data_IF_215282745984
#
_entry.id   IF_215282745984
#
_cell.length_a   1.000
_cell.length_b   1.000
_cell.length_c   1.000
_cell.angle_alpha   90.00
_cell.angle_beta   90.00
_cell.angle_gamma   90.00
#
_symmetry.space_group_name_H-M   'P 1'
#
loop_
_entity.id
_entity.type
_entity.pdbx_description
1 polymer ?
#
# COMPACT_ATOMS: atom_id res chain seq x y z
N UNK A 1 -25.89 -18.74 -1.70
CA UNK A 1 -24.75 -17.99 -1.21
C UNK A 1 -24.96 -16.57 -2.25
N UNK A 2 -25.17 -15.51 -1.75
CA UNK A 2 -25.15 -14.34 -2.08
C UNK A 2 -23.38 -14.32 -2.37
N UNK A 3 -22.79 -13.85 -3.55
CA UNK A 3 -21.54 -14.23 -3.52
C UNK A 3 -21.21 -12.39 -3.19
N UNK A 4 -20.50 -12.03 -2.46
CA UNK A 4 -20.11 -10.60 -2.27
C UNK A 4 -19.16 -10.11 -3.46
N UNK A 5 -19.69 -9.89 -4.63
CA UNK A 5 -19.00 -9.64 -5.88
C UNK A 5 -18.43 -7.84 -5.69
N UNK A 6 -18.66 -7.29 -4.44
CA UNK A 6 -17.62 -6.10 -3.96
C UNK A 6 -16.55 -5.92 -3.24
N UNK A 7 -16.78 -7.34 -2.01
CA UNK A 7 -15.40 -7.03 -1.15
C UNK A 7 -14.44 -7.86 -1.23
N UNK A 8 -13.59 -6.73 -2.19
CA UNK A 8 -11.97 -7.46 -2.44
C UNK A 8 -10.84 -7.18 -1.34
N UNK A 9 -10.93 -6.59 -0.31
CA UNK A 9 -10.31 -5.96 0.32
C UNK A 9 -10.95 -6.36 1.86
N UNK A 10 -9.55 -6.47 3.01
CA UNK A 10 -9.84 -6.64 3.89
C UNK A 10 -9.00 -4.95 4.62
N UNK A 11 -10.18 -3.84 5.06
CA UNK A 11 -9.47 -2.77 5.80
C UNK A 11 -9.88 -2.99 7.58
N UNK A 12 -8.47 -2.08 8.26
CA UNK A 12 -8.69 -1.73 9.44
C UNK A 12 -8.80 -0.38 9.53
N UNK A 13 -9.41 0.21 10.38
CA UNK A 13 -9.47 1.53 10.77
C UNK A 13 -9.29 1.14 12.52
N UNK A 14 -7.76 1.70 12.81
CA UNK A 14 -7.02 1.92 14.03
C UNK A 14 -7.06 3.96 14.97
N UNK A 15 -8.12 3.77 15.81
CA UNK A 15 -8.10 4.98 16.81
C UNK A 15 -7.20 4.84 17.79
N UNK A 16 -6.11 5.54 18.43
CA UNK A 16 -5.22 5.40 19.26
C UNK A 16 -5.66 6.69 20.17
N UNK A 17 -5.22 6.66 21.03
CA UNK A 17 -4.99 7.90 21.88
C UNK A 17 -3.59 8.30 22.08
N UNK A 18 -3.33 9.24 22.87
CA UNK A 18 -2.07 10.54 22.88
C UNK A 18 -0.61 9.02 23.78
N UNK A 19 -1.05 8.11 24.03
CA UNK A 19 -0.33 7.29 24.56
C UNK A 19 -0.16 5.93 23.79
N UNK A 20 -0.74 6.04 22.77
CA UNK A 20 -0.57 4.72 21.87
C UNK A 20 -1.56 4.03 22.20
N UNK A 21 -2.76 3.93 23.35
CA UNK A 21 -3.49 3.06 23.37
C UNK A 21 -4.49 2.78 22.69
N UNK A 22 -5.26 1.84 21.82
CA UNK A 22 -6.33 1.32 21.39
C UNK A 22 -7.74 2.20 21.68
N UNK A 23 -8.24 3.25 21.56
CA UNK A 23 -9.92 3.21 21.85
C UNK A 23 -10.41 2.84 20.69
N UNK A 24 -10.29 2.76 19.46
CA UNK A 24 -11.32 2.37 18.48
C UNK A 24 -10.10 0.99 17.45
N UNK A 25 -10.89 -0.23 17.48
CA UNK A 25 -10.29 -1.09 16.47
C UNK A 25 -11.66 -1.68 15.51
N UNK A 26 -11.72 -0.88 13.91
CA UNK A 26 -13.47 -1.19 13.45
C UNK A 26 -12.01 -2.08 12.52
N UNK A 27 -12.52 -3.25 12.27
CA UNK A 27 -12.37 -4.32 10.91
C UNK A 27 -13.62 -5.18 9.93
N UNK A 28 -13.23 -4.38 8.66
CA UNK A 28 -14.56 -5.42 7.22
C UNK A 28 -13.71 -5.46 6.66
N UNK A 29 -14.35 -6.43 5.68
CA UNK A 29 -14.60 -6.65 4.09
C UNK A 29 -14.70 -5.62 3.71
N UNK A 30 -14.16 -4.73 3.01
CA UNK A 30 -14.46 -3.65 1.93
C UNK A 30 -13.86 -3.61 0.61
N UNK A 31 -14.64 -2.97 -0.29
CA UNK A 31 -14.59 -2.63 -1.54
C UNK A 31 -13.10 -1.74 -2.02
N UNK A 32 -12.90 -1.51 -3.46
CA UNK A 32 -11.43 -0.82 -4.10
C UNK A 32 -11.44 0.47 -4.04
N UNK A 33 -13.24 1.36 -4.08
CA UNK A 33 -13.04 2.53 -3.58
C UNK A 33 -12.82 3.11 -2.15
N UNK A 34 -13.27 2.28 -1.29
CA UNK A 34 -13.24 2.67 0.20
C UNK A 34 -11.36 2.13 0.23
N UNK A 35 -10.66 1.06 -0.05
CA UNK A 35 -9.83 0.49 0.03
C UNK A 35 -9.03 1.10 -1.11
N UNK A 36 -8.49 2.13 -1.24
CA UNK A 36 -7.76 2.97 -2.16
C UNK A 36 -5.97 3.48 -1.44
N UNK A 37 -4.87 3.32 -2.58
CA UNK A 37 -4.01 4.09 -1.87
C UNK A 37 -4.07 4.86 -1.15
N UNK A 38 -5.24 6.06 -1.85
CA UNK A 38 -4.72 7.33 -1.01
C UNK A 38 -5.62 7.34 0.23
N UNK A 39 -6.31 6.56 0.60
CA UNK A 39 -6.99 6.14 1.84
C UNK A 39 -6.30 5.29 2.84
N UNK A 40 -5.19 5.25 2.87
CA UNK A 40 -4.34 3.97 3.83
C UNK A 40 -3.49 4.96 4.16
N UNK A 41 -2.90 5.11 5.77
CA UNK A 41 -2.26 5.44 6.37
C UNK A 41 -2.36 6.22 7.35
N UNK A 42 -1.74 7.13 8.13
CA UNK A 42 -2.03 6.98 9.72
C UNK A 42 -2.12 9.19 9.74
N UNK A 43 -2.87 9.59 10.33
CA UNK A 43 -3.19 10.66 10.38
C UNK A 43 -3.01 11.35 12.45
N UNK A 44 -2.39 12.12 12.48
CA UNK A 44 -3.00 12.70 13.72
C UNK A 44 -3.94 13.82 13.94
N UNK A 45 -4.87 13.55 14.90
CA UNK A 45 -6.19 14.56 14.72
C UNK A 45 -6.19 14.64 16.13
N UNK A 46 -6.12 15.76 16.85
CA UNK A 46 -6.06 16.12 18.30
C UNK A 46 -4.67 15.55 19.04
N UNK A 47 -5.57 15.22 20.02
CA UNK A 47 -4.47 14.12 20.47
C UNK A 47 -4.94 12.51 20.22
N UNK A 48 -5.25 12.18 19.04
CA UNK A 48 -5.62 10.80 19.12
C UNK A 48 -4.42 10.82 16.97
N UNK A 49 -4.42 9.46 17.36
CA UNK A 49 -3.85 9.11 15.94
C UNK A 49 -5.07 8.12 15.33
N UNK A 50 -5.09 8.15 14.14
CA UNK A 50 -6.44 7.46 13.16
C UNK A 50 -5.03 6.64 12.25
N UNK A 51 -5.31 5.52 11.97
CA UNK A 51 -4.57 4.58 11.09
C UNK A 51 -5.55 3.62 10.38
N UNK A 52 -5.11 3.97 9.26
CA UNK A 52 -5.98 2.56 7.99
C UNK A 52 -4.77 2.04 7.33
N UNK A 53 -5.10 0.14 7.43
CA UNK A 53 -4.74 -0.49 6.47
C UNK A 53 -5.31 -1.08 5.52
N UNK A 54 -5.27 -1.45 4.42
CA UNK A 54 -5.91 -2.14 3.52
C UNK A 54 -5.08 -3.36 3.44
N UNK A 55 -5.43 -5.00 3.18
CA UNK A 55 -4.88 -5.91 2.45
C UNK A 55 -5.83 -6.58 1.55
N UNK A 56 -5.63 -7.18 0.72
CA UNK A 56 -6.56 -8.46 -0.18
C UNK A 56 -6.57 -9.55 0.51
N UNK A 57 -5.36 -10.19 0.70
CA UNK A 57 -5.10 -11.62 0.88
C UNK A 57 -5.76 -11.83 2.37
N UNK A 58 -6.02 -13.36 2.03
CA UNK A 58 -7.04 -13.98 2.90
C UNK A 58 -6.61 -13.81 4.91
N UNK A 59 -7.29 -12.80 5.24
CA UNK A 59 -7.17 -13.05 6.91
C UNK A 59 -5.83 -12.11 7.16
N UNK A 60 -5.09 -11.05 6.03
CA UNK A 60 -3.95 -10.49 6.36
C UNK A 60 -4.75 -9.68 7.41
N UNK A 61 -5.46 -9.48 7.42
CA UNK A 61 -5.54 -7.59 8.70
C UNK A 61 -5.64 -8.40 9.78
N UNK A 62 -4.87 -9.45 10.21
CA UNK A 62 -5.20 -9.89 12.01
C UNK A 62 -4.27 -8.91 12.85
N UNK A 63 -3.34 -8.40 12.11
CA UNK A 63 -2.52 -7.34 12.63
C UNK A 63 -3.04 -5.89 12.64
N UNK A 64 -3.13 -5.08 13.62
CA UNK A 64 -3.54 -3.60 13.89
C UNK A 64 -2.71 -3.05 13.16
N UNK A 65 -2.92 -1.71 12.18
CA UNK A 65 -1.38 -0.47 12.26
C UNK A 65 -1.57 0.22 13.41
N UNK A 66 -0.43 0.58 13.64
CA UNK A 66 -0.09 1.61 14.60
C UNK A 66 0.56 2.50 14.61
N UNK A 67 1.30 2.94 13.05
CA UNK A 67 2.31 4.12 12.80
C UNK A 67 2.00 3.75 11.06
N UNK A 68 2.73 4.70 10.45
CA UNK A 68 2.80 4.57 8.96
C UNK A 68 3.28 3.64 8.07
N UNK A 69 4.17 3.05 8.96
CA UNK A 69 4.70 1.70 8.43
C UNK A 69 4.25 0.51 7.98
N UNK A 70 3.08 0.36 9.14
CA UNK A 70 2.05 -0.58 9.54
C UNK A 70 1.08 -0.24 8.55
N UNK A 71 0.96 0.79 8.08
CA UNK A 71 -0.77 1.64 7.70
C UNK A 71 -0.56 1.27 5.99
N UNK A 72 -0.40 0.45 5.72
CA UNK A 72 -0.26 -0.13 4.23
C UNK A 72 -0.89 -0.78 3.68
N UNK A 73 -1.23 -0.31 2.27
CA UNK A 73 -2.44 -0.70 1.12
C UNK A 73 -1.62 -2.33 0.14
N UNK A 74 -1.63 -3.39 0.41
CA UNK A 74 -1.46 -4.81 -0.54
C UNK A 74 -2.50 -5.15 -1.02
N UNK A 75 -2.20 -5.41 -2.20
CA UNK A 75 -3.03 -5.25 -3.39
C UNK A 75 -1.95 -6.91 -4.38
N UNK A 76 -1.58 -7.75 -3.85
CA UNK A 76 -0.40 -8.90 -3.98
C UNK A 76 -1.66 -10.22 -5.10
N UNK A 77 -3.19 -10.52 -4.39
CA UNK A 77 -3.94 -11.11 -5.43
C UNK A 77 -4.19 -10.37 -6.94
N UNK A 78 -4.89 -9.04 -6.90
CA UNK A 78 -4.63 -8.67 -8.39
C UNK A 78 -3.97 -8.33 -9.10
N UNK A 79 -2.61 -8.08 -8.24
CA UNK A 79 -1.28 -8.31 -9.35
C UNK A 79 -1.54 -9.81 -9.96
N UNK A 80 -1.48 -10.61 -8.93
CA UNK A 80 -0.62 -11.81 -9.47
C UNK A 80 -1.80 -12.81 -10.48
N UNK A 81 -3.54 -11.88 -10.47
CA UNK A 81 -4.16 -12.20 -11.49
C UNK A 81 -3.91 -11.62 -13.08
N UNK A 82 -3.25 -10.31 -12.93
CA UNK A 82 -2.83 -9.50 -13.62
C UNK A 82 -1.74 -9.98 -14.26
N UNK A 83 -0.90 -11.00 -13.96
CA UNK A 83 0.28 -11.49 -13.95
C UNK A 83 0.43 -12.61 -15.02
N UNK A 84 -1.13 -13.31 -15.00
CA UNK A 84 -1.08 -14.81 -15.31
C UNK A 84 -2.12 -14.44 -16.54
N UNK A 85 -2.97 -12.96 -16.49
CA UNK A 85 -3.60 -12.77 -18.06
C UNK A 85 -2.79 -11.92 -18.84
N UNK A 86 -1.65 -11.61 -18.49
CA UNK A 86 -0.58 -10.91 -19.26
C UNK A 86 0.18 -12.87 -20.12
N UNK A 87 0.10 -12.76 -21.06
CA UNK A 87 0.81 -14.07 -22.00
C UNK A 87 2.21 -14.09 -21.73
N UNK A 88 2.57 -15.08 -21.40
CA UNK A 88 4.54 -14.94 -21.05
C UNK A 88 4.84 -14.59 -22.17
N UNK A 89 5.60 -13.48 -22.18
CA UNK A 89 6.02 -12.69 -23.75
C UNK A 89 7.38 -14.19 -23.61
N UNK A 90 7.12 -15.19 -24.77
CA UNK A 90 8.42 -16.46 -24.07
C UNK A 90 10.12 -16.01 -23.73
N UNK A 91 9.89 -16.30 -22.14
CA UNK A 91 11.42 -16.75 -21.96
C UNK A 91 11.95 -18.56 -22.80
N UNK A 92 12.06 -17.87 -23.87
CA UNK A 92 13.33 -18.32 -24.67
C UNK A 92 14.58 -19.03 -24.00
N UNK A 93 14.31 -20.45 -23.71
CA UNK A 93 14.99 -21.24 -23.13
C UNK A 93 16.49 -21.11 -24.18
N UNK A 94 17.77 -20.61 -24.25
CA UNK A 94 18.71 -20.66 -25.12
C UNK A 94 19.38 -22.03 -24.61
N UNK A 95 19.44 -23.24 -25.48
CA UNK A 95 19.77 -24.48 -25.16
C UNK A 95 21.28 -23.98 -25.19
N UNK A 96 22.24 -23.95 -24.36
CA UNK A 96 23.74 -24.67 -24.39
C UNK A 96 24.55 -25.70 -23.94
N UNK A 97 24.23 -26.65 -24.75
CA UNK A 97 25.00 -27.42 -24.24
C UNK A 97 25.64 -28.11 -25.59
N UNK A 98 26.69 -27.29 -25.90
CA UNK A 98 28.08 -28.56 -26.31
C UNK A 98 29.51 -28.61 -26.39
N UNK A 99 30.10 -29.20 -25.88
CA UNK A 99 31.33 -29.35 -25.18
C UNK A 99 32.17 -29.64 -26.25
N UNK A 100 33.73 -29.36 -25.87
CA UNK A 100 35.17 -29.41 -26.76
C UNK A 100 35.18 -28.91 -28.00
N UNK A 101 36.37 -28.45 -28.08
CA UNK A 101 37.71 -28.49 -28.11
C UNK A 101 38.90 -27.49 -28.87
N UNK A 102 40.03 -26.87 -28.11
CA UNK A 102 41.43 -26.25 -28.91
C UNK A 102 41.37 -25.39 -29.36
N UNK A 103 42.43 -24.40 -29.21
CA UNK A 103 42.95 -23.41 -29.57
C UNK A 103 43.69 -22.22 -28.68
N UNK A 104 45.00 -22.71 -28.52
CA UNK A 104 45.82 -21.77 -28.10
C UNK A 104 45.95 -20.65 -28.96
N UNK A 105 46.32 -19.30 -28.54
CA UNK A 105 47.52 -18.11 -28.82
C UNK A 105 46.82 -16.89 -27.83
N UNK A 106 47.58 -16.49 -27.19
CA UNK A 106 48.79 -15.38 -27.25
C UNK A 106 47.80 -13.88 -27.45
N UNK A 107 48.01 -13.42 -26.56
CA UNK A 107 47.74 -11.40 -26.83
C UNK A 107 47.21 -10.47 -25.85
N UNK A 108 48.21 -10.65 -24.69
CA UNK A 108 48.56 -9.61 -23.33
C UNK A 108 48.93 -8.31 -23.78
N UNK A 109 48.54 -7.28 -24.35
CA UNK A 109 48.50 -5.91 -24.15
C UNK A 109 48.11 -4.56 -24.58
N UNK A 110 46.38 -4.92 -25.01
CA UNK A 110 45.80 -3.77 -25.50
C UNK A 110 44.38 -3.50 -24.26
N UNK A 111 44.13 -3.56 -23.06
CA UNK A 111 43.64 -3.48 -22.49
C UNK A 111 44.26 -2.74 -21.44
N UNK A 112 45.06 -1.64 -21.41
CA UNK A 112 45.63 -0.99 -20.59
C UNK A 112 45.51 0.55 -21.06
N UNK A 113 45.91 0.51 -22.48
CA UNK A 113 45.30 2.44 -22.81
C UNK A 113 43.78 2.55 -22.99
N UNK A 114 42.49 1.69 -22.87
CA UNK A 114 41.61 2.39 -22.32
C UNK A 114 40.89 2.81 -21.10
N UNK A 115 41.92 2.68 -19.93
CA UNK A 115 41.42 2.47 -18.83
C UNK A 115 42.20 4.35 -18.13
N UNK A 116 43.31 4.98 -19.03
CA UNK A 116 43.21 6.19 -18.22
C UNK A 116 43.05 7.32 -19.16
N UNK A 117 41.93 7.62 -19.93
CA UNK A 117 41.40 8.61 -20.81
C UNK A 117 40.01 9.06 -19.92
N UNK A 118 39.49 8.14 -19.28
CA UNK A 118 38.29 8.09 -18.21
C UNK A 118 38.15 9.19 -17.48
N UNK A 119 39.04 9.73 -16.60
CA UNK A 119 38.80 10.64 -15.51
C UNK A 119 39.33 12.07 -16.04
N UNK A 120 39.41 12.36 -17.32
CA UNK A 120 40.03 13.58 -17.78
C UNK A 120 38.77 13.87 -18.13
N UNK A 121 37.48 12.85 -18.86
CA UNK A 121 36.34 13.23 -19.27
C UNK A 121 35.52 13.98 -17.95
N UNK A 122 35.77 13.50 -16.82
CA UNK A 122 34.70 14.02 -15.44
C UNK A 122 34.86 15.19 -14.61
N UNK A 123 35.80 15.55 -15.09
CA UNK A 123 36.50 16.92 -14.48
C UNK A 123 35.53 18.09 -15.02
N UNK A 124 35.46 18.25 -16.67
CA UNK A 124 34.67 18.93 -17.41
C UNK A 124 33.14 19.49 -17.35
N UNK A 125 32.54 18.05 -16.58
CA UNK A 125 31.17 18.49 -16.14
C UNK A 125 30.67 18.86 -14.98
N UNK A 126 31.53 19.15 -13.94
CA UNK A 126 31.19 19.53 -12.50
C UNK A 126 31.09 20.94 -12.72
N UNK A 127 31.41 21.77 -13.94
CA UNK A 127 31.45 23.62 -13.13
C UNK A 127 30.20 24.30 -13.58
N UNK A 128 29.27 23.85 -13.95
CA UNK A 128 28.02 24.88 -14.24
C UNK A 128 26.94 24.40 -13.40
N UNK A 129 26.57 24.09 -12.41
CA UNK A 129 25.64 24.64 -11.60
C UNK A 129 25.73 25.51 -10.27
N UNK A 130 26.27 26.53 -10.67
CA UNK A 130 25.85 27.45 -9.77
C UNK A 130 25.24 28.62 -10.61
N UNK A 131 24.04 28.76 -10.06
CA UNK A 131 22.76 28.89 -10.72
C UNK A 131 21.85 29.35 -9.83
N UNK A 132 21.64 30.89 -9.06
CA UNK A 132 20.88 31.65 -8.34
C UNK A 132 19.32 31.75 -8.47
N UNK A 133 18.40 31.80 -7.31
CA UNK A 133 16.97 32.07 -7.33
C UNK A 133 16.03 31.64 -6.40
N UNK A 134 15.90 32.16 -5.11
CA UNK A 134 15.08 33.23 -5.08
C UNK A 134 13.86 32.82 -4.91
N UNK A 135 14.04 32.45 -3.08
CA UNK A 135 12.60 32.47 -2.33
C UNK A 135 11.63 33.59 -1.97
N UNK A 136 10.34 33.38 -2.80
CA UNK A 136 9.53 34.22 -2.59
C UNK A 136 8.32 33.84 -1.15
N UNK A 137 7.71 34.63 -0.39
CA UNK A 137 7.07 34.00 0.84
C UNK A 137 5.88 34.36 -0.05
N UNK A 138 4.79 33.75 -0.13
CA UNK A 138 3.62 33.06 -0.84
C UNK A 138 2.49 33.87 1.30
N UNK A 139 1.99 34.40 0.64
CA UNK A 139 0.92 35.32 1.62
C UNK A 139 0.27 34.25 2.37
N UNK A 140 -0.59 34.29 3.97
CA UNK A 140 -1.49 33.60 4.04
C UNK A 140 -2.39 33.97 3.67
N UNK A 141 -3.30 32.69 2.89
CA UNK A 141 -4.68 32.98 2.74
C UNK A 141 -5.59 32.74 4.26
N UNK A 142 -6.03 33.28 5.10
CA UNK A 142 -6.83 33.15 5.94
C UNK A 142 -8.08 32.14 6.19
N UNK A 143 -8.50 31.80 7.27
CA UNK A 143 -9.04 30.34 7.51
C UNK A 143 -10.23 30.49 7.29
N UNK A 144 -11.31 29.80 6.21
CA UNK A 144 -12.67 29.87 5.81
C UNK A 144 -13.33 29.12 6.73
N UNK A 145 -14.60 30.15 6.44
CA UNK A 145 -15.53 29.75 7.46
C UNK A 145 -15.84 28.42 6.75
N UNK A 146 -16.18 27.31 8.47
CA UNK A 146 -16.58 26.15 8.23
C UNK A 146 -18.13 26.00 8.58
N UNK A 147 -18.83 25.73 7.35
CA UNK A 147 -20.53 25.55 7.63
C UNK A 147 -20.88 24.83 9.19
N UNK A 148 -21.52 25.25 9.54
CA UNK A 148 -22.46 24.81 10.16
C UNK A 148 -22.94 23.45 10.08
N UNK A 149 -22.54 22.01 11.07
CA UNK A 149 -23.68 20.88 11.13
C UNK A 149 -24.84 21.20 11.76
N UNK A 150 -25.91 20.60 10.51
CA UNK A 150 -27.20 20.64 10.93
C UNK A 150 -27.38 19.24 12.35
N UNK A 151 -28.21 19.45 12.98
CA UNK A 151 -28.93 18.32 14.11
C UNK A 151 -28.71 17.23 12.89
N UNK A 152 -28.30 15.59 14.20
CA UNK A 152 -28.39 14.30 13.52
C UNK A 152 -29.82 14.28 13.26
N UNK A 153 -30.43 13.13 12.40
CA UNK A 153 -31.28 12.95 12.41
C UNK A 153 -31.89 11.75 13.45
N UNK A 154 -33.22 12.05 13.87
CA UNK A 154 -33.74 11.22 14.78
C UNK A 154 -33.38 9.94 15.21
N UNK A 155 -33.36 9.08 16.11
CA UNK A 155 -33.47 7.54 16.50
C UNK A 155 -34.53 7.13 15.83
N UNK A 156 -34.78 6.03 14.68
CA UNK A 156 -35.59 5.75 14.89
C UNK A 156 -36.22 3.89 15.76
N UNK A 157 -37.33 4.18 16.49
CA UNK A 157 -38.04 3.09 17.31
C UNK A 157 -37.51 1.88 16.62
N UNK A 158 -36.57 0.68 17.66
CA UNK A 158 -36.37 -0.28 17.37
C UNK A 158 -37.74 -1.24 17.32
N UNK A 159 -37.38 -2.25 16.81
CA UNK A 159 -38.10 -3.34 16.36
C UNK A 159 -37.69 -4.36 17.45
N UNK A 160 -38.73 -4.56 18.77
CA UNK A 160 -38.80 -6.17 19.37
C UNK A 160 -39.78 -6.68 18.12
N UNK A 161 -38.86 -8.06 18.39
CA UNK A 161 -39.37 -9.17 17.52
C UNK A 161 -38.81 -10.38 18.84
N UNK A 162 -39.74 -11.06 19.20
CA UNK A 162 -40.30 -11.93 20.55
C UNK A 162 -39.40 -13.09 20.49
N UNK A 163 -39.18 -13.69 21.63
CA UNK A 163 -38.62 -15.01 21.70
C UNK A 163 -39.63 -16.03 21.93
N UNK A 164 -39.58 -16.90 20.91
CA UNK A 164 -40.73 -17.92 20.94
C UNK A 164 -39.22 -19.39 21.94
N UNK A 165 -40.24 -19.49 22.58
CA UNK A 165 -40.47 -20.76 23.76
C UNK A 165 -41.02 -21.77 23.43
N UNK A 166 -41.10 -23.07 23.71
CA UNK A 166 -41.08 -24.23 22.85
C UNK A 166 -40.39 -25.92 22.39
N UNK A 167 -39.62 -26.35 22.55
CA UNK A 167 -40.22 -26.99 23.78
C UNK A 167 -39.24 -28.30 23.86
N UNK A 168 -38.81 -28.83 25.23
CA UNK A 168 -38.28 -29.65 25.60
C UNK A 168 -39.23 -30.89 25.76
N UNK A 169 -39.42 -31.60 25.13
CA UNK A 169 -39.87 -33.33 25.73
C UNK A 169 -39.11 -34.78 25.59
N UNK A 170 -39.01 -35.18 26.47
CA UNK A 170 -37.86 -36.48 26.62
C UNK A 170 -38.66 -37.87 25.98
N UNK A 171 -38.47 -38.31 25.24
CA UNK A 171 -38.09 -40.05 25.64
C UNK A 171 -37.68 -41.13 24.68
N UNK A 172 -37.18 -42.21 25.40
CA UNK A 172 -36.81 -43.13 24.69
C UNK A 172 -35.54 -43.61 23.65
#
# INVERSE_FOLDING_TARGET
METNNGQEFCHTLHIMDSRGESVVVNKKCSDRVECSAQNVGCLDIDSQKVCVSCCDENYCNEAVPTNHSTAVFSNSRTRALDARKRPAAAATPAAARASRAGGQAEGGAAWLALRLLAPLLALALAAEAAGTGGRRPEAGEGPRPVPRAGPPPAAAPGRRASAAAEGADARL
#
